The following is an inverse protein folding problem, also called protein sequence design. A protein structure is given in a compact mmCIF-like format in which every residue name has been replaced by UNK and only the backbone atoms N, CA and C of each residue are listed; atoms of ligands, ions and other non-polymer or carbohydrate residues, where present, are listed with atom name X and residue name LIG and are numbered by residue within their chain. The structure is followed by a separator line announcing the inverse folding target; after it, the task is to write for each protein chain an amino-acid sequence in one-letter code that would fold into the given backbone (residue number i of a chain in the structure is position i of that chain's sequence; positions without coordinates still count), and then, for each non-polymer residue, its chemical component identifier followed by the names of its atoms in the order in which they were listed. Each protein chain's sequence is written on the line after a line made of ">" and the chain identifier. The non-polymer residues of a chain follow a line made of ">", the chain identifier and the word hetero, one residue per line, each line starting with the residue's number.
data_IF_572706346301
#
_entry.id   IF_572706346301
#
_cell.length_a   1.000
_cell.length_b   1.000
_cell.length_c   1.000
_cell.angle_alpha   90.00
_cell.angle_beta   90.00
_cell.angle_gamma   90.00
#
_symmetry.space_group_name_H-M   'P 1'
#
loop_
_entity.id
_entity.type
_entity.pdbx_description
1 polymer ?
#
# COMPACT_ATOMS: atom_id res chain seq x y z
N UNK A 1 14.31 -0.66 -16.39
CA UNK A 1 15.53 -0.26 -15.77
C UNK A 1 15.51 0.41 -14.19
N UNK A 2 16.04 0.07 -13.05
CA UNK A 2 15.84 0.16 -12.40
C UNK A 2 16.47 1.73 -12.06
N UNK A 3 15.12 2.81 -11.50
CA UNK A 3 15.14 4.32 -11.25
C UNK A 3 16.30 4.28 -9.92
N UNK A 4 17.41 3.82 -10.30
CA UNK A 4 18.61 4.62 -8.88
C UNK A 4 17.91 5.94 -9.20
N UNK A 5 17.47 6.43 -7.98
CA UNK A 5 17.04 7.50 -7.74
C UNK A 5 18.50 7.96 -6.23
N UNK A 6 19.38 8.35 -7.37
CA UNK A 6 20.46 9.34 -6.46
C UNK A 6 20.33 9.43 -5.44
N UNK A 7 20.14 9.83 -4.29
CA UNK A 7 20.10 10.74 -3.23
C UNK A 7 21.35 10.88 -3.42
N UNK A 8 21.85 12.09 -3.44
CA UNK A 8 23.26 12.86 -3.36
C UNK A 8 22.85 13.68 -2.42
N UNK A 9 23.35 13.82 -1.48
CA UNK A 9 23.89 15.62 -0.51
C UNK A 9 22.98 16.20 0.31
N UNK A 10 22.62 15.97 1.85
CA UNK A 10 22.16 17.06 1.93
C UNK A 10 23.63 17.49 3.13
N UNK A 11 23.83 18.09 2.92
CA UNK A 11 25.31 18.48 4.12
C UNK A 11 25.00 19.01 5.36
N UNK A 12 25.64 18.28 6.05
CA UNK A 12 26.01 19.11 8.02
C UNK A 12 26.08 20.73 8.07
N UNK A 13 24.90 21.14 8.52
CA UNK A 13 25.58 22.40 9.42
C UNK A 13 25.32 22.06 10.83
N UNK A 14 26.30 21.54 11.39
CA UNK A 14 26.46 22.05 13.20
C UNK A 14 26.59 23.42 12.97
N UNK A 15 25.20 24.09 13.34
CA UNK A 15 25.63 25.28 14.35
C UNK A 15 25.51 25.53 15.31
N UNK A 16 26.54 25.61 15.88
CA UNK A 16 27.31 25.35 17.02
C UNK A 16 26.92 27.15 18.14
N UNK A 17 25.92 26.94 18.83
CA UNK A 17 25.51 28.07 19.74
C UNK A 17 25.33 27.98 21.24
N UNK A 18 26.31 27.61 22.09
CA UNK A 18 26.71 27.43 23.73
C UNK A 18 25.89 28.94 24.18
N UNK A 19 25.17 28.19 25.22
CA UNK A 19 24.91 28.96 26.20
C UNK A 19 23.92 27.90 27.32
N UNK A 20 24.50 27.37 28.40
CA UNK A 20 23.96 27.69 29.90
C UNK A 20 25.34 26.45 30.62
N UNK A 21 25.82 27.37 31.07
CA UNK A 21 26.79 26.86 32.11
C UNK A 21 25.94 26.25 33.72
N UNK A 22 26.20 25.00 33.76
CA UNK A 22 26.12 24.14 34.53
C UNK A 22 26.86 23.32 34.54
N UNK A 23 27.74 23.17 35.96
CA UNK A 23 28.32 21.99 36.08
C UNK A 23 27.88 21.22 36.62
N UNK A 24 28.70 19.78 36.53
CA UNK A 24 28.50 18.42 37.13
C UNK A 24 27.26 17.57 36.83
N UNK A 25 27.45 16.24 36.64
CA UNK A 25 26.56 15.15 36.57
C UNK A 25 27.27 14.59 35.43
N UNK A 26 27.89 13.18 35.15
CA UNK A 26 27.79 12.46 34.24
C UNK A 26 26.43 12.57 33.22
N UNK A 27 26.24 13.08 31.98
CA UNK A 27 25.30 13.30 31.38
C UNK A 27 24.02 11.89 31.34
N UNK A 28 23.32 12.07 32.00
CA UNK A 28 22.53 11.37 32.83
C UNK A 28 21.80 10.25 31.41
N UNK A 29 21.72 9.58 30.54
CA UNK A 29 21.48 8.54 29.67
C UNK A 29 20.06 9.36 29.44
N UNK A 30 19.90 9.61 28.80
CA UNK A 30 18.21 10.36 28.44
C UNK A 30 17.83 9.70 27.10
N UNK A 31 18.56 8.70 27.18
CA UNK A 31 17.98 7.56 26.60
C UNK A 31 16.43 6.77 27.14
N UNK A 32 16.68 6.59 28.31
CA UNK A 32 15.43 6.43 28.93
C UNK A 32 13.64 7.11 28.89
N UNK A 33 13.46 8.50 28.52
CA UNK A 33 12.99 9.22 28.05
C UNK A 33 12.34 8.87 26.49
N UNK A 34 13.52 8.07 25.78
CA UNK A 34 12.19 8.29 24.97
C UNK A 34 12.25 6.50 24.38
N UNK A 35 12.82 5.44 25.48
CA UNK A 35 12.24 4.10 25.42
C UNK A 35 10.90 3.61 25.81
N UNK A 36 10.57 2.82 24.57
CA UNK A 36 9.12 2.28 24.59
C UNK A 36 8.76 1.92 23.57
N UNK A 37 7.59 2.32 23.36
CA UNK A 37 6.44 1.89 21.91
C UNK A 37 6.12 2.88 21.92
N UNK A 38 5.88 3.46 20.48
CA UNK A 38 5.50 4.70 20.14
C UNK A 38 4.39 4.54 18.57
N UNK A 39 2.98 4.87 18.65
CA UNK A 39 2.18 4.82 17.99
C UNK A 39 1.81 5.90 17.08
N UNK A 40 2.13 5.94 15.98
CA UNK A 40 1.94 6.95 15.00
C UNK A 40 0.12 7.58 15.44
N UNK A 41 -0.34 8.64 15.47
CA UNK A 41 -0.93 9.55 15.56
C UNK A 41 -1.45 10.43 14.99
N UNK A 42 -0.73 10.70 13.84
CA UNK A 42 -0.88 12.32 12.79
C UNK A 42 0.35 12.14 11.92
N UNK A 43 0.24 12.09 10.41
CA UNK A 43 0.89 12.39 9.65
C UNK A 43 0.12 13.72 8.81
N UNK A 44 1.46 14.75 9.01
CA UNK A 44 0.78 16.08 8.17
C UNK A 44 0.03 15.81 6.68
N UNK A 45 -0.85 16.17 6.84
CA UNK A 45 -2.28 16.51 6.08
C UNK A 45 -3.63 15.26 6.26
N UNK A 46 -3.40 14.45 6.92
CA UNK A 46 -4.61 13.26 7.81
C UNK A 46 -5.22 14.29 8.50
N UNK A 47 -6.79 14.34 8.51
CA UNK A 47 -7.67 14.24 9.39
C UNK A 47 -7.70 13.55 10.45
N UNK A 48 -8.25 13.66 12.06
CA UNK A 48 -8.68 12.90 13.03
C UNK A 48 -8.95 11.48 12.44
N UNK A 49 -10.35 12.30 11.55
CA UNK A 49 -11.12 11.01 10.89
C UNK A 49 -10.44 9.91 9.83
N UNK A 50 -9.47 10.92 9.22
CA UNK A 50 -8.76 9.60 8.17
C UNK A 50 -7.58 8.87 9.25
N UNK A 51 -7.18 9.16 10.05
CA UNK A 51 -6.39 8.21 10.89
C UNK A 51 -7.26 7.17 11.68
N UNK A 52 -8.21 7.33 12.23
CA UNK A 52 -9.37 6.59 12.63
C UNK A 52 -9.84 5.57 11.67
N UNK A 53 -9.88 5.84 10.54
CA UNK A 53 -10.18 5.27 9.17
C UNK A 53 -9.01 4.13 9.10
N UNK A 54 -7.98 4.66 9.34
CA UNK A 54 -6.77 4.35 8.75
C UNK A 54 -6.08 2.95 10.04
N UNK A 55 -6.76 3.41 11.38
CA UNK A 55 -6.65 2.06 12.20
C UNK A 55 -7.84 1.18 11.91
N UNK A 56 -8.87 1.63 11.52
CA UNK A 56 -10.22 0.66 11.53
C UNK A 56 -9.59 -0.52 10.06
N UNK A 57 -8.66 0.46 9.51
CA UNK A 57 -8.30 -0.54 8.28
C UNK A 57 -7.08 -1.16 8.58
N UNK A 58 -6.29 -1.36 9.73
CA UNK A 58 -5.14 -2.21 10.14
C UNK A 58 -3.59 -1.07 9.49
N UNK A 59 -4.21 -0.02 8.99
CA UNK A 59 -3.54 0.56 8.67
C UNK A 59 -2.69 1.17 10.15
N UNK A 60 -2.37 0.56 10.73
CA UNK A 60 -1.17 1.40 11.94
C UNK A 60 0.71 1.53 11.68
N UNK A 61 1.48 1.96 12.51
CA UNK A 61 2.56 2.27 12.64
C UNK A 61 3.25 2.24 13.71
N UNK A 62 3.75 1.44 14.60
CA UNK A 62 4.39 1.46 15.45
C UNK A 62 6.52 1.68 15.55
N UNK A 63 6.72 2.88 15.85
CA UNK A 63 8.06 2.55 16.32
C UNK A 63 8.39 2.07 17.93
N UNK A 64 9.25 1.22 17.60
CA UNK A 64 9.76 0.92 18.99
C UNK A 64 11.18 1.09 19.09
N UNK A 65 11.73 2.14 20.30
CA UNK A 65 12.74 2.08 20.57
C UNK A 65 13.72 1.44 21.86
N UNK A 66 14.16 0.39 20.95
CA UNK A 66 14.93 -0.39 22.47
C UNK A 66 16.02 0.34 23.18
N UNK A 67 16.36 -0.74 24.25
CA UNK A 67 17.62 0.23 25.55
C UNK A 67 18.58 -0.45 24.79
N UNK A 68 18.98 -1.08 23.63
CA UNK A 68 20.20 -1.29 23.32
C UNK A 68 20.29 -0.52 22.06
N UNK A 69 19.53 0.37 21.93
CA UNK A 69 20.27 1.39 20.69
C UNK A 69 19.12 1.24 19.36
N UNK A 70 19.01 0.09 19.40
CA UNK A 70 17.93 -0.71 18.18
C UNK A 70 16.59 0.12 17.83
N UNK A 71 16.21 0.26 17.10
CA UNK A 71 14.74 1.25 16.50
C UNK A 71 13.91 -0.05 15.93
N UNK A 72 12.81 0.05 15.64
CA UNK A 72 12.03 -1.37 14.94
C UNK A 72 10.76 -0.55 14.35
N UNK A 73 10.96 -0.08 13.35
CA UNK A 73 9.15 0.52 12.25
C UNK A 73 8.68 -0.76 12.28
N UNK A 74 7.40 -1.18 12.54
CA UNK A 74 6.27 -2.08 12.17
C UNK A 74 5.38 -0.92 11.66
N UNK A 75 5.58 -1.08 10.30
CA UNK A 75 4.59 -1.11 9.11
C UNK A 75 3.70 -2.09 8.85
N UNK A 76 2.46 -2.07 9.61
CA UNK A 76 1.29 -2.93 8.82
C UNK A 76 1.70 -4.10 8.90
N UNK A 77 2.99 -4.95 10.04
CA UNK A 77 3.16 -6.25 10.13
C UNK A 77 4.46 -6.31 9.69
N UNK A 78 5.16 -5.41 8.65
CA UNK A 78 6.55 -5.49 8.09
C UNK A 78 7.17 -4.80 9.47
N UNK A 79 7.87 -5.35 9.49
CA UNK A 79 9.61 -4.72 10.82
C UNK A 79 10.86 -4.23 10.19
N UNK A 80 10.82 -3.04 9.72
CA UNK A 80 11.99 -2.30 9.40
C UNK A 80 12.49 -2.05 10.76
N UNK A 81 14.16 -2.92 10.72
CA UNK A 81 15.69 -2.68 11.33
C UNK A 81 16.07 -1.16 11.32
N UNK A 82 16.03 -0.29 12.55
CA UNK A 82 16.74 0.85 12.36
C UNK A 82 17.98 1.21 13.78
N UNK A 83 18.10 2.25 14.11
CA UNK A 83 18.83 3.03 15.37
C UNK A 83 18.60 4.03 15.44
N UNK A 84 18.80 4.08 16.57
CA UNK A 84 18.70 5.40 17.41
C UNK A 84 19.28 6.00 18.59
N UNK A 85 19.55 6.98 18.60
CA UNK A 85 20.74 7.94 19.62
C UNK A 85 19.43 9.29 20.40
N UNK A 86 19.67 9.15 21.64
CA UNK A 86 19.64 10.60 22.40
C UNK A 86 20.11 11.57 21.86
N UNK A 87 20.00 12.23 21.57
CA UNK A 87 21.21 13.60 21.51
C UNK A 87 20.69 14.69 22.43
N UNK A 88 19.80 14.90 22.98
CA UNK A 88 19.60 15.40 24.51
C UNK A 88 18.48 14.65 25.14
N UNK A 89 17.90 15.26 26.50
CA UNK A 89 16.21 15.23 26.68
C UNK A 89 14.93 14.58 26.02
N UNK A 90 15.37 15.46 25.17
CA UNK A 90 14.21 16.05 24.45
C UNK A 90 13.67 15.79 23.07
N UNK A 91 15.24 15.44 22.16
CA UNK A 91 15.73 15.34 20.90
C UNK A 91 16.54 14.41 20.79
N UNK A 92 16.18 13.37 19.85
CA UNK A 92 16.73 12.03 19.30
C UNK A 92 17.32 12.10 17.84
N UNK A 93 18.26 11.07 17.29
CA UNK A 93 18.42 11.04 15.92
C UNK A 93 17.96 9.43 15.70
N UNK A 94 16.42 9.44 14.86
CA UNK A 94 16.55 7.75 14.36
C UNK A 94 16.85 7.76 13.29
N UNK A 95 17.70 6.43 13.08
CA UNK A 95 18.24 6.06 11.48
C UNK A 95 17.34 4.66 11.40
N UNK A 96 16.79 4.79 9.83
CA UNK A 96 15.71 3.77 9.59
C UNK A 96 16.79 3.74 7.83
N UNK A 97 17.03 2.36 7.68
CA UNK A 97 17.46 2.02 5.86
C UNK A 97 19.14 2.83 5.32
N UNK A 98 19.44 3.88 6.67
CA UNK A 98 20.75 4.55 6.36
C UNK A 98 20.34 6.19 6.00
N UNK A 99 18.73 6.32 6.07
CA UNK A 99 18.27 7.65 6.57
C UNK A 99 18.47 8.47 7.88
N UNK A 100 18.31 9.61 7.96
CA UNK A 100 18.21 9.44 9.07
C UNK A 100 17.29 10.92 9.51
N UNK A 101 16.74 10.80 10.16
CA UNK A 101 15.75 11.64 10.66
C UNK A 101 15.62 12.50 11.96
N UNK A 102 15.42 13.62 12.68
CA UNK A 102 15.40 14.14 14.11
C UNK A 102 14.07 13.91 14.40
N UNK A 103 14.14 13.56 15.86
CA UNK A 103 12.94 13.32 16.34
C UNK A 103 13.07 14.25 17.73
N UNK A 104 11.89 14.85 18.19
CA UNK A 104 11.32 15.91 19.15
C UNK A 104 10.57 15.09 20.72
N UNK A 105 10.78 15.25 21.29
CA UNK A 105 9.75 14.57 22.60
C UNK A 105 9.27 15.64 23.24
N UNK A 106 8.06 15.83 23.51
CA UNK A 106 7.11 16.40 23.90
C UNK A 106 6.14 15.90 25.61
N UNK A 107 6.96 15.67 25.98
CA UNK A 107 6.36 14.70 27.00
C UNK A 107 6.24 13.40 26.54
N UNK A 108 4.88 13.50 25.90
CA UNK A 108 4.16 11.70 26.03
C UNK A 108 4.34 11.34 24.54
N UNK A 109 4.37 12.37 23.62
CA UNK A 109 4.43 13.02 22.19
C UNK A 109 5.59 12.96 21.84
N UNK A 110 6.18 12.00 20.56
CA UNK A 110 7.30 12.29 19.62
C UNK A 110 6.99 13.14 18.13
N UNK A 111 7.58 13.58 17.91
CA UNK A 111 8.04 14.08 16.40
C UNK A 111 8.73 13.71 15.86
N UNK A 112 8.63 13.10 14.58
CA UNK A 112 9.58 12.69 13.51
C UNK A 112 9.85 13.35 12.76
N UNK A 113 10.24 13.94 11.86
CA UNK A 113 10.50 14.39 10.23
C UNK A 113 11.08 13.86 9.72
N UNK A 114 10.19 13.56 8.48
CA UNK A 114 10.83 12.59 7.30
C UNK A 114 11.08 13.65 5.61
N UNK A 115 12.01 13.79 5.52
CA UNK A 115 11.84 14.29 4.21
C UNK A 115 10.96 15.33 4.01
N UNK A 116 10.81 16.39 5.08
CA UNK A 116 9.74 17.40 5.25
C UNK A 116 8.48 17.41 5.95
N UNK A 117 8.24 16.45 6.20
CA UNK A 117 6.74 15.78 6.70
C UNK A 117 7.16 15.93 8.03
N UNK A 118 5.91 16.05 9.12
CA UNK A 118 6.32 15.78 10.09
C UNK A 118 5.35 14.71 10.28
N UNK A 119 5.71 13.61 10.97
CA UNK A 119 5.30 12.74 11.51
C UNK A 119 4.81 12.75 13.83
N UNK A 120 3.70 12.44 14.11
CA UNK A 120 3.24 12.46 15.09
C UNK A 120 3.61 10.81 16.07
N UNK A 121 3.90 10.86 16.97
CA UNK A 121 3.74 9.45 17.28
C UNK A 121 3.34 9.45 18.94
N UNK A 122 2.56 9.04 19.70
CA UNK A 122 1.95 8.50 21.01
C UNK A 122 2.61 7.77 21.73
N UNK A 123 2.93 8.04 22.89
CA UNK A 123 4.10 6.87 23.65
C UNK A 123 2.51 5.45 24.12
N UNK A 124 2.68 4.77 23.86
CA UNK A 124 1.94 3.28 23.86
C UNK A 124 2.43 2.18 25.03
N UNK A 125 1.32 1.75 25.69
CA UNK A 125 1.47 0.84 26.88
C UNK A 125 2.74 -0.57 25.71
N UNK A 126 3.82 -1.32 26.05
CA UNK A 126 3.86 -2.54 25.40
C UNK A 126 2.89 -3.66 25.01
N UNK A 127 1.98 -4.23 25.70
CA UNK A 127 0.92 -4.81 25.69
C UNK A 127 -0.34 -4.21 25.05
N UNK A 128 -0.21 -2.80 24.52
CA UNK A 128 -1.41 -1.84 23.42
C UNK A 128 -0.41 -2.22 22.17
N UNK A 129 1.02 -1.82 22.49
CA UNK A 129 1.96 -2.08 21.09
C UNK A 129 1.58 -3.50 20.40
N UNK A 130 1.82 -4.53 21.23
CA UNK A 130 1.53 -5.87 20.77
C UNK A 130 0.60 -5.88 20.18
N UNK A 131 -0.62 -5.90 20.96
CA UNK A 131 -1.95 -6.07 20.44
C UNK A 131 -2.36 -5.04 18.78
N UNK A 132 -1.59 -3.65 18.79
CA UNK A 132 -1.48 -3.18 17.42
C UNK A 132 -0.90 -3.98 16.09
N UNK A 133 0.14 -4.46 16.66
CA UNK A 133 1.05 -4.98 15.82
C UNK A 133 0.37 -6.62 15.57
N UNK A 134 -0.01 -7.18 16.42
CA UNK A 134 -0.65 -8.81 16.76
C UNK A 134 -2.80 -8.34 15.26
N UNK A 135 -3.07 -7.25 15.55
CA UNK A 135 -4.39 -6.50 14.79
C UNK A 135 -3.94 -6.43 13.45
N UNK A 136 -2.65 -5.81 12.68
CA UNK A 136 -2.19 -5.55 11.62
C UNK A 136 -1.70 -6.37 11.19
N UNK A 137 -0.93 -7.45 11.70
CA UNK A 137 -0.54 -9.00 11.41
C UNK A 137 -1.01 -9.94 10.86
N UNK A 138 -2.30 -9.68 11.74
CA UNK A 138 -3.62 -10.47 11.54
C UNK A 138 -4.56 -9.80 10.44
N UNK A 139 -4.30 -8.95 10.19
CA UNK A 139 -4.80 -8.20 8.38
C UNK A 139 -3.85 -8.31 7.28
N UNK A 140 -2.59 -8.24 7.56
CA UNK A 140 -1.69 -8.59 6.27
C UNK A 140 -1.94 -9.86 6.27
N UNK A 141 -2.27 -10.93 7.49
CA UNK A 141 -2.13 -12.49 6.91
C UNK A 141 -3.42 -12.73 6.48
N UNK A 142 -4.79 -12.08 6.35
CA UNK A 142 -5.91 -11.78 5.68
C UNK A 142 -5.70 -11.27 4.25
N UNK A 143 -5.23 -10.51 3.99
CA UNK A 143 -4.69 -9.98 2.67
C UNK A 143 -3.36 -10.71 2.14
N UNK A 144 -2.65 -12.25 2.50
CA UNK A 144 -1.48 -12.46 2.12
C UNK A 144 -1.69 -13.91 1.88
N UNK A 145 -2.96 -14.46 2.38
CA UNK A 145 -3.67 -16.22 2.70
C UNK A 145 -4.80 -15.43 1.57
N UNK A 146 -5.10 -14.98 0.16
CA UNK A 146 -5.73 -15.45 -0.74
C UNK A 146 -5.55 -16.88 -1.02
N UNK A 147 -5.68 -17.42 -0.59
CA UNK A 147 -5.27 -19.32 -0.92
C UNK A 147 -6.49 -20.05 -0.16
N UNK A 148 -7.77 -20.10 -0.19
CA UNK A 148 -8.56 -21.08 -0.63
C UNK A 148 -9.62 -21.24 1.11
N UNK A 149 -10.63 -21.46 0.81
CA UNK A 149 -11.73 -21.44 1.70
C UNK A 149 -12.65 -20.54 2.95
N UNK A 150 -13.46 -20.24 2.01
CA UNK A 150 -14.72 -19.11 2.57
C UNK A 150 -14.86 -19.07 4.04
N UNK A 151 -15.10 -18.12 4.81
CA UNK A 151 -16.07 -17.22 5.61
C UNK A 151 -16.17 -16.23 6.16
N UNK A 152 -16.80 -15.37 5.24
CA UNK A 152 -17.83 -14.33 5.93
C UNK A 152 -16.99 -13.19 7.45
N UNK A 153 -16.35 -12.48 6.75
CA UNK A 153 -16.72 -10.98 7.13
C UNK A 153 -16.63 -10.07 6.20
N UNK A 154 -17.78 -9.41 6.06
CA UNK A 154 -18.51 -8.60 5.10
C UNK A 154 -17.84 -7.52 4.98
N UNK A 155 -17.05 -8.02 3.26
CA UNK A 155 -16.15 -6.62 2.95
C UNK A 155 -16.47 -6.00 2.07
N UNK A 156 -18.15 -6.28 1.24
CA UNK A 156 -18.64 -6.00 0.47
C UNK A 156 -18.20 -6.39 -0.80
N UNK A 157 -17.07 -6.90 -1.11
CA UNK A 157 -16.72 -7.64 -2.02
C UNK A 157 -16.62 -9.02 -2.05
N UNK A 158 -17.61 -9.48 -3.27
CA UNK A 158 -17.95 -10.75 -3.18
C UNK A 158 -17.60 -11.34 -4.55
N UNK A 159 -17.46 -12.61 -4.56
CA UNK A 159 -16.51 -13.26 -6.31
C UNK A 159 -17.33 -14.37 -6.56
N UNK A 160 -17.97 -14.50 -7.43
CA UNK A 160 -18.50 -15.24 -8.29
C UNK A 160 -17.84 -17.05 -8.56
N UNK A 161 -17.67 -17.71 -7.57
CA UNK A 161 -17.23 -19.10 -7.01
C UNK A 161 -17.74 -20.14 -7.93
N UNK A 162 -18.85 -19.78 -9.29
CA UNK A 162 -19.24 -20.59 -10.19
C UNK A 162 -18.32 -20.16 -11.54
N UNK A 163 -17.69 -19.02 -11.32
CA UNK A 163 -17.42 -18.90 -12.08
C UNK A 163 -15.51 -19.63 -12.67
N UNK A 164 -15.19 -20.22 -14.12
CA UNK A 164 -14.43 -20.98 -14.41
C UNK A 164 -13.12 -20.20 -15.49
N UNK A 165 -11.92 -19.71 -14.79
CA UNK A 165 -11.31 -18.90 -15.30
C UNK A 165 -10.71 -19.20 -17.01
N UNK A 166 -10.66 -18.38 -17.76
CA UNK A 166 -11.03 -18.56 -19.16
C UNK A 166 -9.76 -18.01 -19.78
N UNK A 167 -8.80 -18.55 -20.59
CA UNK A 167 -8.05 -17.49 -21.77
C UNK A 167 -8.75 -17.00 -22.54
N UNK A 168 -8.46 -15.32 -22.20
CA UNK A 168 -9.08 -14.61 -23.90
C UNK A 168 -8.04 -14.27 -24.85
N UNK A 169 -6.81 -14.48 -24.13
CA UNK A 169 -5.92 -13.83 -25.09
C UNK A 169 -4.63 -14.76 -24.80
N UNK A 170 -4.32 -15.53 -26.25
CA UNK A 170 -2.77 -16.17 -25.78
C UNK A 170 -1.86 -15.96 -27.40
N UNK A 171 -0.76 -15.48 -27.43
CA UNK A 171 0.09 -14.94 -28.20
C UNK A 171 0.90 -15.01 -27.65
N UNK A 172 1.95 -14.69 -28.77
CA UNK A 172 3.57 -14.82 -28.67
C UNK A 172 4.38 -13.41 -27.45
N UNK A 173 3.50 -12.29 -27.75
CA UNK A 173 3.27 -11.58 -26.81
C UNK A 173 3.03 -10.94 -25.51
N UNK A 174 1.93 -11.58 -25.45
CA UNK A 174 0.89 -11.61 -24.14
C UNK A 174 0.28 -12.92 -24.04
N UNK A 175 -0.05 -13.38 -22.64
CA UNK A 175 -1.18 -13.86 -22.22
C UNK A 175 -2.22 -13.31 -21.46
N UNK A 176 -3.32 -13.49 -21.52
CA UNK A 176 -4.40 -12.58 -20.66
C UNK A 176 -5.68 -13.72 -20.44
N UNK A 177 -5.95 -13.82 -19.15
CA UNK A 177 -6.71 -14.69 -18.29
C UNK A 177 -7.65 -13.79 -16.90
N UNK A 178 -8.97 -14.44 -17.66
CA UNK A 178 -10.41 -13.56 -17.21
C UNK A 178 -9.66 -15.14 -15.98
N UNK A 179 -9.49 -14.70 -14.59
CA UNK A 179 -9.62 -15.57 -13.71
C UNK A 179 -10.91 -15.67 -12.78
N UNK A 180 -11.29 -14.09 -12.60
CA UNK A 180 -12.91 -14.45 -11.47
C UNK A 180 -13.72 -13.29 -11.98
N UNK A 181 -14.80 -13.77 -11.29
CA UNK A 181 -16.12 -12.67 -11.81
C UNK A 181 -15.99 -11.83 -10.01
N UNK A 182 -15.96 -10.75 -9.71
CA UNK A 182 -16.02 -9.44 -8.54
C UNK A 182 -17.02 -8.80 -8.52
N UNK A 183 -17.76 -8.20 -7.82
CA UNK A 183 -18.13 -6.71 -6.80
C UNK A 183 -17.74 -6.82 -5.85
N UNK A 184 -16.89 -5.14 -5.93
CA UNK A 184 -16.50 -4.25 -5.15
C UNK A 184 -17.14 -4.17 -4.04
N UNK A 185 -16.50 -3.39 -2.88
CA UNK A 185 -17.12 -3.00 -2.11
C UNK A 185 -17.75 -1.46 -1.95
N UNK A 186 -17.85 -1.13 -3.26
CA UNK A 186 -18.07 0.42 -3.53
C UNK A 186 -19.06 0.25 -4.71
N UNK A 187 -19.80 -1.34 -5.00
CA UNK A 187 -21.00 -1.69 -5.84
C UNK A 187 -20.75 -1.73 -6.97
N UNK A 188 -19.06 -1.66 -7.96
CA UNK A 188 -18.36 -2.14 -8.92
C UNK A 188 -18.61 -3.36 -9.08
N UNK A 189 -18.97 -3.87 -10.48
CA UNK A 189 -19.31 -5.46 -10.47
C UNK A 189 -18.46 -5.88 -11.72
N UNK A 190 -17.75 -6.53 -12.26
CA UNK A 190 -16.13 -6.82 -13.24
C UNK A 190 -15.76 -8.36 -12.97
N UNK A 191 -15.05 -7.95 -13.91
CA UNK A 191 -13.92 -9.42 -14.10
C UNK A 191 -12.44 -8.84 -13.30
N UNK A 192 -11.60 -9.80 -12.92
CA UNK A 192 -10.39 -10.05 -12.40
C UNK A 192 -9.74 -10.68 -13.80
N UNK A 193 -8.45 -10.09 -14.17
CA UNK A 193 -7.83 -10.48 -15.20
C UNK A 193 -5.79 -10.44 -14.95
N UNK A 194 -5.46 -11.62 -15.30
CA UNK A 194 -4.23 -11.34 -15.30
C UNK A 194 -3.94 -11.64 -16.43
N UNK A 195 -2.30 -10.93 -16.43
CA UNK A 195 -2.10 -10.41 -17.42
C UNK A 195 -0.20 -10.83 -17.87
N UNK A 196 -0.10 -11.81 -18.57
CA UNK A 196 1.45 -12.23 -18.59
C UNK A 196 2.48 -11.43 -20.02
N UNK A 197 3.07 -10.25 -19.79
CA UNK A 197 3.90 -9.35 -20.78
C UNK A 197 5.08 -10.51 -21.41
N UNK A 198 4.69 -11.51 -22.01
CA UNK A 198 5.95 -11.67 -22.52
C UNK A 198 7.21 -10.75 -24.06
N UNK A 199 6.69 -9.62 -23.87
CA UNK A 199 7.20 -8.45 -24.64
C UNK A 199 8.59 -8.09 -24.10
N UNK A 200 9.16 -7.10 -24.94
CA UNK A 200 10.55 -6.60 -24.03
C UNK A 200 10.04 -4.49 -23.87
N UNK A 201 8.75 -4.38 -23.72
CA UNK A 201 8.67 -3.16 -23.70
C UNK A 201 7.90 -3.45 -22.62
N UNK A 202 6.99 -1.89 -21.16
CA UNK A 202 6.00 -1.81 -20.58
C UNK A 202 4.73 -2.02 -21.69
N UNK A 203 3.52 -2.43 -20.90
CA UNK A 203 2.09 -1.83 -21.96
C UNK A 203 1.08 -1.87 -20.61
N UNK A 204 0.27 -0.98 -20.95
CA UNK A 204 -0.80 -1.26 -20.19
C UNK A 204 -2.39 -1.72 -20.92
N UNK A 205 -2.66 -2.67 -20.15
CA UNK A 205 -3.64 -3.33 -20.89
C UNK A 205 -5.22 -2.72 -19.84
N UNK A 206 -5.90 -2.74 -20.72
CA UNK A 206 -7.17 -1.95 -20.39
C UNK A 206 -8.80 -2.11 -21.04
N UNK A 207 -9.58 -1.94 -20.56
CA UNK A 207 -10.62 -1.84 -21.45
C UNK A 207 -11.17 -0.28 -21.84
N UNK A 208 -11.27 -0.10 -23.22
CA UNK A 208 -11.56 1.51 -23.43
C UNK A 208 -13.33 1.24 -23.47
N UNK A 209 -13.73 2.89 -23.92
CA UNK A 209 -14.89 3.22 -23.05
C UNK A 209 -16.02 2.97 -24.71
N UNK A 210 -17.43 3.12 -24.15
CA UNK A 210 -18.19 2.83 -25.40
C UNK A 210 -17.83 0.77 -25.93
N UNK A 211 -17.27 0.48 -25.34
CA UNK A 211 -16.29 -0.71 -26.11
C UNK A 211 -16.83 -2.29 -25.30
N UNK A 212 -17.68 -2.08 -23.85
CA UNK A 212 -18.65 -3.42 -23.43
C UNK A 212 -19.85 -3.02 -23.63
N UNK A 213 -20.61 -4.45 -23.50
CA UNK A 213 -21.66 -4.65 -23.38
C UNK A 213 -21.94 -5.88 -22.26
N UNK A 214 -22.90 -5.76 -21.63
CA UNK A 214 -23.85 -6.95 -20.92
C UNK A 214 -25.17 -6.80 -21.28
N UNK A 215 -25.53 -8.46 -21.49
CA UNK A 215 -27.21 -8.85 -22.19
C UNK A 215 -27.52 -7.96 -23.53
N UNK A 216 -26.74 -7.66 -23.99
CA UNK A 216 -26.69 -6.89 -24.97
C UNK A 216 -26.93 -4.99 -25.01
N UNK A 217 -27.12 -4.58 -23.56
CA UNK A 217 -27.04 -3.34 -23.27
C UNK A 217 -25.26 -2.77 -23.15
N UNK A 218 -25.22 -1.59 -23.71
CA UNK A 218 -23.89 -1.18 -23.86
C UNK A 218 -23.68 -0.37 -22.04
N UNK A 219 -22.55 -0.93 -21.79
CA UNK A 219 -21.92 -0.53 -20.15
C UNK A 219 -20.87 -0.17 -20.73
N UNK A 220 -20.22 0.68 -19.75
CA UNK A 220 -18.57 1.59 -19.67
C UNK A 220 -18.25 0.12 -18.73
N UNK A 221 -16.99 -0.60 -18.94
CA UNK A 221 -15.77 -0.66 -18.16
C UNK A 221 -14.97 0.43 -17.48
N UNK A 222 -14.42 -0.22 -16.78
CA UNK A 222 -13.39 1.02 -16.23
C UNK A 222 -12.42 0.12 -15.59
N UNK A 223 -11.02 0.15 -15.86
CA UNK A 223 -9.98 -0.64 -15.05
C UNK A 223 -9.04 -0.46 -16.08
N UNK A 224 -7.66 -0.57 -15.81
CA UNK A 224 -6.71 -1.08 -16.72
C UNK A 224 -5.16 -1.56 -15.62
N UNK A 225 -4.35 -1.84 -16.01
CA UNK A 225 -2.92 -2.39 -15.41
C UNK A 225 -2.08 -2.12 -16.00
N UNK A 226 -0.53 -1.43 -15.61
CA UNK A 226 0.71 -1.33 -15.93
C UNK A 226 1.31 -2.77 -16.09
N UNK A 227 1.75 -3.65 -16.97
CA UNK A 227 2.59 -4.65 -17.25
C UNK A 227 4.13 -4.84 -17.04
N UNK A 228 4.95 -4.42 -16.20
CA UNK A 228 6.28 -4.59 -16.83
C UNK A 228 6.59 -5.75 -17.82
N UNK A 229 7.71 -5.18 -18.64
CA UNK A 229 8.51 -6.47 -19.53
C UNK A 229 8.89 -7.94 -19.10
N UNK A 230 8.37 -9.08 -19.51
CA UNK A 230 8.33 -10.14 -18.78
C UNK A 230 7.92 -10.38 -17.57
N UNK A 231 6.76 -9.69 -17.19
CA UNK A 231 6.33 -9.77 -15.74
C UNK A 231 4.66 -10.05 -15.93
N UNK A 232 4.17 -11.25 -14.94
CA UNK A 232 3.01 -11.63 -14.71
C UNK A 232 2.48 -10.63 -13.55
N UNK A 233 1.50 -9.65 -14.08
CA UNK A 233 0.65 -9.09 -13.34
C UNK A 233 -0.37 -9.37 -13.25
N UNK A 234 -1.01 -9.91 -11.81
CA UNK A 234 -1.82 -10.61 -11.39
C UNK A 234 -3.17 -9.70 -10.38
N UNK A 235 -4.51 -9.67 -10.91
CA UNK A 235 -5.69 -9.51 -9.76
C UNK A 235 -6.24 -8.17 -10.70
N UNK A 236 -5.64 -7.58 -11.96
CA UNK A 236 -6.62 -6.75 -12.38
C UNK A 236 -7.56 -6.21 -12.97
N UNK A 237 -8.37 -5.74 -12.02
CA UNK A 237 -10.18 -5.84 -12.37
C UNK A 237 -10.77 -4.24 -13.05
N UNK A 238 -11.57 -5.10 -13.87
CA UNK A 238 -12.76 -4.01 -15.33
C UNK A 238 -13.91 -4.09 -14.81
N UNK A 239 -14.29 -3.36 -14.29
CA UNK A 239 -15.58 -3.00 -13.69
C UNK A 239 -16.19 -2.03 -14.13
N UNK A 240 -17.63 -2.70 -14.08
CA UNK A 240 -19.18 -1.49 -14.33
C UNK A 240 -19.28 -0.54 -13.28
N UNK A 241 -19.69 0.60 -13.00
CA UNK A 241 -20.68 0.90 -12.03
C UNK A 241 -21.96 0.41 -11.68
N UNK A 242 -22.40 0.24 -10.45
CA UNK A 242 -23.69 -0.50 -9.66
C UNK A 242 -24.76 -0.19 -10.32
N UNK A 243 -24.61 1.24 -10.77
CA UNK A 243 -25.85 1.73 -11.35
C UNK A 243 -26.35 1.10 -12.90
N UNK A 244 -25.24 0.78 -13.64
CA UNK A 244 -24.83 -0.34 -14.88
C UNK A 244 -24.86 -1.85 -14.75
N UNK A 245 -24.56 -2.18 -14.32
CA UNK A 245 -24.15 -3.69 -13.51
C UNK A 245 -24.24 -3.94 -12.00
N UNK A 246 -25.61 -4.21 -11.16
CA UNK A 246 -25.89 -4.14 -10.11
C UNK A 246 -25.23 -5.27 -9.48
N UNK A 247 -25.02 -6.16 -9.83
CA UNK A 247 -23.86 -7.63 -9.12
C UNK A 247 -23.38 -8.48 -10.47
N UNK A 248 -21.96 -9.42 -10.25
CA UNK A 248 -21.88 -10.16 -11.16
C UNK A 248 -22.67 -11.55 -11.74
N UNK A 249 -23.92 -11.56 -11.28
CA UNK A 249 -25.00 -12.46 -11.00
C UNK A 249 -25.70 -11.96 -12.93
N UNK A 250 -25.55 -10.68 -12.74
CA UNK A 250 -26.18 -9.89 -14.35
C UNK A 250 -25.50 -10.32 -15.72
N UNK A 251 -23.89 -10.50 -14.93
CA UNK A 251 -22.82 -10.63 -16.34
C UNK A 251 -22.78 -12.05 -17.21
N UNK A 252 -24.33 -12.48 -17.28
CA UNK A 252 -24.50 -13.62 -18.21
C UNK A 252 -24.02 -13.56 -19.63
N UNK A 253 -23.81 -12.63 -20.44
CA UNK A 253 -23.49 -12.49 -21.42
C UNK A 253 -22.85 -11.06 -22.27
N UNK A 254 -21.48 -11.23 -21.67
CA UNK A 254 -20.19 -9.88 -21.92
C UNK A 254 -20.20 -9.99 -22.82
N UNK A 255 -20.08 -8.63 -23.94
CA UNK A 255 -18.94 -9.10 -24.75
C UNK A 255 -18.04 -7.88 -24.43
N UNK A 256 -16.63 -7.61 -24.69
CA UNK A 256 -15.91 -6.54 -24.30
C UNK A 256 -14.82 -6.77 -25.13
N UNK A 257 -14.13 -4.94 -25.44
CA UNK A 257 -12.77 -5.50 -26.04
C UNK A 257 -11.83 -5.07 -25.45
N UNK A 258 -10.96 -5.59 -25.12
CA UNK A 258 -9.52 -5.78 -24.57
C UNK A 258 -8.05 -5.08 -25.02
N UNK A 259 -7.95 -3.71 -24.80
CA UNK A 259 -6.87 -3.25 -25.85
C UNK A 259 -5.58 -3.71 -24.72
N UNK A 260 -4.37 -3.81 -25.58
CA UNK A 260 -3.06 -3.38 -24.67
C UNK A 260 -2.22 -2.17 -25.79
N UNK A 261 -2.07 -1.05 -24.76
CA UNK A 261 -1.82 0.29 -24.83
C UNK A 261 0.54 0.13 -24.60
N UNK A 262 0.88 0.70 -25.58
CA UNK A 262 2.07 0.91 -25.22
C UNK A 262 1.93 1.85 -24.21
N UNK A 263 2.85 1.71 -22.81
CA UNK A 263 2.68 2.35 -21.57
C UNK A 263 3.03 4.08 -21.85
N UNK A 264 4.36 3.99 -22.53
CA UNK A 264 4.92 5.34 -22.72
C UNK A 264 4.36 6.08 -23.76
N UNK A 265 3.54 5.50 -24.96
CA UNK A 265 3.02 6.37 -25.67
C UNK A 265 1.45 6.55 -25.81
N UNK A 266 0.66 5.44 -24.87
CA UNK A 266 -0.71 4.94 -25.35
C UNK A 266 -1.11 5.07 -26.69
N UNK A 267 -0.14 4.32 -27.24
CA UNK A 267 -1.18 3.94 -28.63
C UNK A 267 -1.34 2.46 -28.49
N UNK A 268 -2.31 2.10 -28.62
CA UNK A 268 -2.68 0.94 -28.93
C UNK A 268 -1.61 0.24 -29.97
N UNK A 269 -1.09 -0.97 -29.02
CA UNK A 269 -0.49 -1.92 -29.53
C UNK A 269 -1.12 -3.32 -30.61
N UNK A 270 -2.65 -3.66 -29.61
CA UNK A 270 -3.38 -4.93 -30.32
C UNK A 270 -4.62 -4.24 -29.17
N UNK A 271 -5.92 -4.84 -29.61
CA UNK A 271 -7.35 -4.60 -29.62
C UNK A 271 -7.64 -6.10 -29.88
N UNK A 272 -8.67 -6.74 -28.62
CA UNK A 272 -9.47 -8.06 -28.77
C UNK A 272 -10.64 -7.58 -28.26
N UNK A 273 -11.50 -8.53 -29.14
CA UNK A 273 -12.70 -8.60 -29.17
C UNK A 273 -13.29 -9.92 -28.29
N UNK A 274 -13.71 -9.96 -27.20
CA UNK A 274 -13.81 -11.03 -26.23
C UNK A 274 -15.37 -10.93 -25.30
N UNK A 275 -15.81 -12.35 -25.59
CA UNK A 275 -17.28 -13.05 -25.24
C UNK A 275 -16.75 -13.70 -24.26
N UNK A 276 -17.43 -13.16 -22.71
CA UNK A 276 -17.55 -14.58 -21.37
C UNK A 276 -19.23 -14.52 -21.42
N UNK A 277 -19.58 -15.76 -21.16
CA UNK A 277 -20.86 -16.15 -20.24
C UNK A 277 -20.90 -16.55 -19.13
#
# INVERSE_FOLDING_TARGET
>A
MKRLLSITALALVIALSLAFTGCSGAQKDASANFQGSWKMTNVAGATEDDIAAMEAFGISVVLDLNEDKTAVLDMMGEEISGTWEAKSSTELTLTIEGSSATGKLNGEELTIAVDGEEMTFQKVSAEEAAKIKEDAASMEGILSDEGDDATSADSGVTYDASFTPVTVVDDDMWTIDVVAKKSDEWGGSGYVVDVNNKSDKPIYVTVPSDACSVNGKMVDFWGGEVVLPGKLAEGAFFYADSDDVASVSEMTNVEMVIEVWDNDTYETLASYDVTLN
#
